data_IF_282514264375
#
_entry.id   IF_282514264375
#
_cell.length_a   1.000
_cell.length_b   1.000
_cell.length_c   1.000
_cell.angle_alpha   90.00
_cell.angle_beta   90.00
_cell.angle_gamma   90.00
#
_symmetry.space_group_name_H-M   'P 1'
#
loop_
_entity.id
_entity.type
_entity.pdbx_description
1 polymer ?
#
# COMPACT_ATOMS: atom_id res chain seq x y z
N UNK A 1 -16.48 20.96 -9.04
CA UNK A 1 -15.71 21.13 -10.13
C UNK A 1 -14.82 20.80 -10.98
N UNK A 2 -13.84 20.72 -9.83
CA UNK A 2 -12.22 20.09 -10.01
C UNK A 2 -11.43 18.63 -10.47
N UNK A 3 -12.43 17.84 -9.66
CA UNK A 3 -12.77 16.18 -9.62
C UNK A 3 -12.56 15.56 -10.83
N UNK A 4 -14.09 16.05 -11.98
CA UNK A 4 -14.08 15.69 -12.99
C UNK A 4 -13.21 15.72 -14.15
N UNK A 5 -12.46 16.96 -13.77
CA UNK A 5 -11.33 17.41 -15.03
C UNK A 5 -10.01 16.28 -14.60
N UNK A 6 -10.17 15.58 -13.59
CA UNK A 6 -8.73 14.94 -13.15
C UNK A 6 -9.07 13.56 -13.52
N UNK A 7 -10.28 12.91 -13.28
CA UNK A 7 -10.73 11.72 -13.39
C UNK A 7 -10.34 11.44 -15.39
N UNK A 8 -10.83 12.23 -16.59
CA UNK A 8 -10.61 12.13 -17.48
C UNK A 8 -9.20 12.30 -18.02
N UNK A 9 -8.51 13.16 -17.53
CA UNK A 9 -6.86 13.46 -17.85
C UNK A 9 -6.04 12.27 -17.01
N UNK A 10 -6.49 11.47 -16.45
CA UNK A 10 -6.12 10.42 -15.87
C UNK A 10 -6.45 9.14 -16.33
N UNK A 11 -7.41 9.08 -17.77
CA UNK A 11 -8.19 8.23 -18.44
C UNK A 11 -7.54 8.27 -19.83
N UNK A 12 -7.27 9.23 -20.48
CA UNK A 12 -6.63 9.84 -21.67
C UNK A 12 -5.13 9.43 -21.32
N UNK A 13 -4.53 9.36 -20.22
CA UNK A 13 -2.85 8.58 -19.98
C UNK A 13 -3.02 7.35 -20.18
N UNK A 14 -3.85 7.02 -19.39
CA UNK A 14 -3.63 5.30 -19.43
C UNK A 14 -4.13 4.67 -20.47
N UNK A 15 -5.17 5.29 -21.18
CA UNK A 15 -5.32 5.00 -22.70
C UNK A 15 -4.02 4.90 -23.88
N UNK A 16 -2.93 5.65 -23.03
CA UNK A 16 -1.62 5.56 -24.07
C UNK A 16 -0.60 4.65 -23.82
N UNK A 17 -1.13 3.81 -22.81
CA UNK A 17 -0.37 2.20 -22.42
C UNK A 17 -1.20 1.70 -22.76
N UNK A 18 -2.69 1.06 -22.82
CA UNK A 18 -3.16 -0.08 -22.93
C UNK A 18 -3.06 -0.33 -24.50
N UNK A 19 -2.57 0.45 -25.47
CA UNK A 19 -1.95 0.11 -26.44
C UNK A 19 -1.01 -0.89 -26.56
N UNK A 20 -0.27 -1.03 -25.63
CA UNK A 20 1.16 -1.82 -24.84
C UNK A 20 0.63 -3.19 -24.61
N UNK A 21 -0.45 -3.13 -23.65
CA UNK A 21 -1.00 -4.26 -23.33
C UNK A 21 -1.84 -5.41 -23.75
N UNK A 22 -2.76 -4.42 -25.39
CA UNK A 22 -3.08 -4.94 -26.01
C UNK A 22 -2.41 -5.87 -27.08
N UNK A 23 -1.32 -5.52 -27.03
CA UNK A 23 -0.16 -5.73 -27.84
C UNK A 23 0.80 -7.17 -27.04
N UNK A 24 0.64 -7.25 -25.85
CA UNK A 24 0.98 -7.94 -24.89
C UNK A 24 3.13 -7.59 -24.54
N UNK A 25 3.41 -5.99 -24.65
CA UNK A 25 4.23 -5.58 -24.92
C UNK A 25 4.58 -4.90 -23.38
N UNK A 26 4.71 -5.60 -22.90
CA UNK A 26 4.51 -5.62 -21.05
C UNK A 26 5.96 -4.54 -20.84
N UNK A 27 7.69 -4.68 -21.53
CA UNK A 27 8.53 -4.18 -20.94
C UNK A 27 8.15 -2.86 -21.73
N UNK A 28 7.72 -2.31 -22.82
CA UNK A 28 7.23 -0.85 -23.10
C UNK A 28 6.45 -0.18 -21.99
N UNK A 29 5.15 -1.28 -21.85
CA UNK A 29 4.63 -0.08 -21.22
C UNK A 29 5.19 0.05 -20.03
N UNK A 30 5.90 -1.02 -19.47
CA UNK A 30 7.24 -0.21 -17.63
C UNK A 30 8.16 0.83 -18.65
N UNK A 31 8.62 1.09 -19.61
CA UNK A 31 9.70 1.97 -20.13
C UNK A 31 8.65 3.25 -20.15
N UNK A 32 7.58 3.37 -20.78
CA UNK A 32 6.93 4.32 -21.41
C UNK A 32 6.13 4.82 -19.58
N UNK A 33 6.01 4.34 -18.76
CA UNK A 33 5.65 4.74 -17.44
C UNK A 33 6.87 5.70 -16.64
N UNK A 34 7.93 4.46 -16.77
CA UNK A 34 9.62 4.85 -16.00
C UNK A 34 9.48 6.23 -16.37
N UNK A 35 9.19 6.49 -17.48
CA UNK A 35 9.95 8.38 -18.26
C UNK A 35 9.30 9.37 -17.48
N UNK A 36 8.03 9.11 -17.53
CA UNK A 36 7.10 9.98 -16.67
C UNK A 36 7.10 9.86 -15.19
N UNK A 37 8.11 8.74 -14.23
CA UNK A 37 7.87 8.77 -12.69
C UNK A 37 7.91 9.82 -12.08
N UNK A 38 8.97 11.02 -12.03
CA UNK A 38 9.00 12.35 -11.34
C UNK A 38 7.54 13.06 -11.59
N UNK A 39 7.44 13.06 -12.51
CA UNK A 39 6.40 13.89 -12.72
C UNK A 39 4.94 13.62 -12.31
N UNK A 40 5.06 11.97 -12.89
CA UNK A 40 3.80 11.79 -12.58
C UNK A 40 3.82 9.78 -11.94
N UNK A 41 4.00 9.95 -10.48
CA UNK A 41 4.16 8.80 -9.81
C UNK A 41 3.03 7.88 -9.88
N UNK A 42 1.51 8.65 -9.81
CA UNK A 42 0.40 7.77 -9.79
C UNK A 42 -0.01 7.02 -10.89
N UNK A 43 0.66 7.59 -12.18
CA UNK A 43 0.85 7.23 -13.95
C UNK A 43 1.85 5.76 -13.48
N UNK A 44 2.60 6.12 -12.97
CA UNK A 44 3.61 4.53 -13.23
C UNK A 44 3.17 3.59 -12.40
N UNK A 45 2.56 4.31 -11.10
CA UNK A 45 2.14 2.76 -10.38
C UNK A 45 0.88 2.17 -10.52
N UNK A 46 -0.25 3.15 -11.65
CA UNK A 46 -0.81 2.01 -12.01
C UNK A 46 -0.86 1.44 -13.20
N UNK A 47 0.23 1.71 -13.87
CA UNK A 47 0.90 0.77 -15.04
C UNK A 47 1.44 -0.58 -14.26
N UNK A 48 2.12 -0.32 -13.69
CA UNK A 48 2.65 -1.72 -12.45
C UNK A 48 1.37 -2.02 -12.14
N UNK A 49 0.31 -1.51 -11.70
CA UNK A 49 -0.87 -2.32 -11.11
C UNK A 49 -1.42 -2.89 -12.30
N UNK A 50 -1.59 -2.57 -13.32
CA UNK A 50 -2.22 -3.08 -14.76
C UNK A 50 -1.39 -4.16 -14.73
N UNK A 51 0.06 -4.37 -14.88
CA UNK A 51 0.80 -5.19 -15.18
C UNK A 51 0.99 -6.13 -13.87
N UNK A 52 0.76 -5.93 -12.55
CA UNK A 52 0.39 -7.24 -11.79
C UNK A 52 -0.31 -8.03 -12.03
N UNK A 53 -1.90 -7.30 -12.47
CA UNK A 53 -3.13 -7.74 -12.44
C UNK A 53 -3.24 -8.75 -13.55
N UNK A 54 -2.46 -8.58 -15.13
CA UNK A 54 -2.35 -9.74 -15.96
C UNK A 54 -1.14 -10.43 -15.72
N UNK A 55 -0.18 -10.32 -14.83
CA UNK A 55 0.56 -11.47 -14.61
C UNK A 55 1.63 -11.00 -15.49
N UNK A 56 2.31 -9.76 -16.05
CA UNK A 56 3.02 -9.33 -16.95
C UNK A 56 4.06 -8.73 -16.44
N UNK A 57 4.50 -8.68 -15.08
CA UNK A 57 5.55 -7.59 -14.08
C UNK A 57 6.53 -8.64 -14.53
N UNK A 58 6.47 -9.96 -14.09
CA UNK A 58 7.67 -10.92 -13.97
C UNK A 58 8.51 -10.71 -15.50
N UNK A 59 7.56 -10.72 -16.19
CA UNK A 59 8.40 -10.82 -17.87
C UNK A 59 8.83 -9.36 -18.35
N UNK A 60 8.09 -8.46 -17.92
CA UNK A 60 8.44 -6.70 -17.67
C UNK A 60 9.58 -6.32 -17.58
N UNK A 61 10.11 -7.68 -16.28
CA UNK A 61 11.30 -6.89 -15.43
C UNK A 61 12.37 -8.16 -15.79
N UNK A 62 12.02 -9.18 -16.12
CA UNK A 62 13.49 -10.31 -16.51
C UNK A 62 14.02 -9.46 -17.84
N UNK A 63 13.45 -8.66 -18.75
CA UNK A 63 13.97 -8.41 -20.32
C UNK A 63 15.04 -7.09 -20.03
N UNK A 64 15.19 -7.09 -18.81
CA UNK A 64 15.89 -5.49 -18.56
C UNK A 64 17.15 -5.80 -18.20
N UNK A 65 17.84 -3.98 -18.66
CA UNK A 65 19.57 -4.29 -18.41
C UNK A 65 19.62 -3.33 -17.18
N UNK A 66 20.57 -3.39 -16.47
CA UNK A 66 21.15 -3.08 -14.96
C UNK A 66 21.00 -1.62 -14.71
N UNK A 67 20.87 -0.74 -15.82
CA UNK A 67 20.44 0.53 -16.21
C UNK A 67 18.77 0.59 -15.65
N UNK A 68 18.58 -0.06 -16.76
CA UNK A 68 16.70 0.35 -16.28
C UNK A 68 16.28 -0.53 -14.70
N UNK A 69 17.10 -1.52 -14.69
CA UNK A 69 16.41 -2.00 -13.31
C UNK A 69 17.06 -0.88 -12.10
N UNK A 70 17.99 -0.18 -12.24
CA UNK A 70 18.66 0.99 -10.97
C UNK A 70 17.25 1.91 -11.47
N UNK A 71 16.84 2.48 -12.40
CA UNK A 71 15.30 3.24 -12.46
C UNK A 71 14.52 2.63 -11.41
N UNK A 72 14.26 1.42 -12.39
CA UNK A 72 12.80 0.96 -10.96
C UNK A 72 13.51 0.98 -9.89
N UNK A 73 14.25 0.58 -9.13
CA UNK A 73 14.53 0.25 -8.05
C UNK A 73 14.35 1.89 -7.17
N UNK A 74 15.62 2.81 -7.38
CA UNK A 74 15.06 3.93 -6.67
C UNK A 74 13.75 4.67 -7.03
N UNK A 75 12.95 4.53 -8.06
CA UNK A 75 11.89 4.75 -8.32
C UNK A 75 10.86 4.33 -7.02
N UNK A 76 11.14 3.09 -7.00
CA UNK A 76 10.69 2.01 -5.63
C UNK A 76 10.53 2.85 -4.42
N UNK A 77 11.90 2.79 -4.06
CA UNK A 77 13.01 3.41 -2.75
C UNK A 77 12.43 5.06 -2.25
N UNK A 78 12.33 5.58 -3.77
CA UNK A 78 11.76 7.01 -3.43
C UNK A 78 10.10 7.15 -2.98
N UNK A 79 9.41 6.27 -3.19
CA UNK A 79 7.64 6.43 -3.51
C UNK A 79 6.90 4.98 -2.60
N UNK A 80 7.91 4.10 -1.70
CA UNK A 80 7.39 3.18 -1.05
C UNK A 80 7.01 3.49 0.21
N UNK A 81 7.32 4.64 0.79
CA UNK A 81 6.61 5.35 1.71
C UNK A 81 5.83 5.85 1.65
N UNK A 82 5.13 6.44 0.41
CA UNK A 82 3.38 7.01 0.28
C UNK A 82 2.21 5.84 0.63
N UNK A 83 1.40 5.77 1.23
CA UNK A 83 0.81 4.47 1.73
C UNK A 83 -0.47 4.74 0.45
N UNK A 84 0.06 5.27 -0.47
CA UNK A 84 -1.37 5.32 -1.63
C UNK A 84 -0.99 4.07 -2.72
N UNK A 85 0.80 3.95 -2.49
CA UNK A 85 1.78 3.60 -3.44
C UNK A 85 2.40 2.11 -2.60
N UNK A 86 2.67 2.17 -1.14
CA UNK A 86 3.08 1.06 -0.52
C UNK A 86 2.80 -0.24 -0.69
N UNK A 87 1.41 -0.79 -0.80
CA UNK A 87 1.14 -2.20 -1.16
C UNK A 87 1.60 -2.70 -2.70
N UNK A 88 1.31 -1.82 -3.72
CA UNK A 88 1.78 -2.23 -4.99
C UNK A 88 3.37 -1.97 -4.84
N UNK A 89 3.81 -1.12 -4.29
CA UNK A 89 5.63 -1.13 -4.76
C UNK A 89 5.86 -2.00 -3.90
N UNK A 90 5.68 -2.58 -3.29
CA UNK A 90 6.15 -3.94 -1.46
C UNK A 90 5.97 -4.96 -2.83
N UNK A 91 4.60 -5.03 -3.40
CA UNK A 91 4.45 -6.77 -4.29
C UNK A 91 5.58 -6.50 -5.38
N UNK A 92 6.15 -5.04 -6.10
CA UNK A 92 7.00 -5.32 -7.40
C UNK A 92 8.56 -5.58 -6.61
N UNK A 93 8.61 -4.74 -5.16
CA UNK A 93 9.63 -4.76 -4.35
C UNK A 93 10.15 -6.80 -4.61
N UNK A 94 9.33 -7.40 -3.65
CA UNK A 94 9.02 -8.51 -3.44
C UNK A 94 9.81 -9.87 -4.73
N UNK A 95 9.19 -9.44 -5.96
CA UNK A 95 9.13 -10.14 -7.16
C UNK A 95 10.83 -9.69 -7.77
N UNK A 96 11.24 -8.30 -7.49
CA UNK A 96 12.62 -7.98 -7.71
C UNK A 96 13.48 -8.49 -7.13
N UNK A 97 13.51 -9.07 -5.67
CA UNK A 97 14.21 -9.05 -4.67
C UNK A 97 14.15 -11.05 -5.02
N UNK A 98 13.40 -11.76 -5.31
CA UNK A 98 13.24 -13.16 -6.02
C UNK A 98 13.69 -13.63 -7.27
N UNK A 99 13.59 -12.72 -7.82
CA UNK A 99 14.43 -12.61 -9.60
C UNK A 99 15.62 -12.32 -9.56
N UNK A 100 16.32 -11.23 -8.33
CA UNK A 100 17.65 -10.89 -8.27
C UNK A 100 18.14 -12.35 -7.35
N UNK A 101 18.14 -12.65 -6.28
CA UNK A 101 18.03 -13.62 -5.84
C UNK A 101 19.10 -15.03 -6.70
N UNK A 102 18.74 -15.15 -7.84
CA UNK A 102 19.91 -15.62 -8.45
C UNK A 102 20.66 -15.14 -9.34
N UNK A 103 20.96 -13.43 -9.38
CA UNK A 103 21.95 -13.19 -9.92
C UNK A 103 22.37 -12.37 -9.05
N UNK A 104 22.86 -12.63 -7.73
CA UNK A 104 23.78 -11.99 -7.16
C UNK A 104 25.12 -11.42 -7.26
N UNK A 105 25.69 -10.68 -7.16
CA UNK A 105 26.58 -10.97 -7.50
C UNK A 105 27.27 -9.92 -9.16
N UNK A 106 26.45 -9.98 -10.11
CA UNK A 106 27.13 -9.56 -11.50
C UNK A 106 27.79 -8.22 -11.56
N UNK A 107 26.69 -7.41 -10.55
CA UNK A 107 26.40 -5.85 -10.82
C UNK A 107 26.53 -5.15 -9.64
N UNK A 108 27.80 -4.79 -9.06
CA UNK A 108 28.19 -4.02 -7.42
C UNK A 108 26.98 -2.84 -7.00
N UNK A 109 26.77 -2.06 -8.49
CA UNK A 109 25.97 -1.17 -7.90
C UNK A 109 24.28 -1.30 -7.98
N UNK A 110 23.86 -2.72 -8.64
CA UNK A 110 22.50 -2.99 -8.74
C UNK A 110 21.88 -3.48 -7.07
N UNK A 111 23.49 -4.66 -6.94
CA UNK A 111 23.34 -4.82 -5.46
C UNK A 111 23.44 -4.33 -4.43
N UNK A 112 23.78 -3.12 -4.49
CA UNK A 112 23.84 -2.04 -3.59
C UNK A 112 22.68 -1.09 -3.60
N UNK A 113 22.11 -1.28 -4.49
CA UNK A 113 20.64 -0.39 -4.59
C UNK A 113 19.42 -1.47 -3.95
N UNK A 114 20.18 -2.81 -4.18
CA UNK A 114 18.70 -3.97 -3.84
C UNK A 114 18.99 -4.11 -2.54
N UNK A 115 20.24 -3.98 -1.39
CA UNK A 115 20.89 -4.00 -0.42
C UNK A 115 19.92 -3.44 0.69
N UNK A 116 19.79 -1.90 -0.20
CA UNK A 116 19.12 -0.46 0.56
C UNK A 116 17.62 -0.74 0.11
N UNK A 117 17.23 -1.49 -1.34
CA UNK A 117 15.82 -1.77 -1.14
C UNK A 117 15.23 -2.57 -0.11
N UNK A 118 15.68 -3.36 0.07
CA UNK A 118 15.47 -4.86 1.08
C UNK A 118 15.25 -3.93 2.86
N UNK A 119 16.67 -3.17 2.97
CA UNK A 119 16.20 -2.34 4.30
C UNK A 119 15.31 -2.14 4.24
N UNK A 120 15.13 -0.90 3.40
CA UNK A 120 13.94 -0.09 3.04
C UNK A 120 12.19 -0.61 3.38
N UNK A 121 12.24 -1.47 2.72
CA UNK A 121 11.06 -2.39 2.69
C UNK A 121 10.74 -3.00 3.92
N UNK A 122 11.89 -3.35 4.53
CA UNK A 122 12.34 -4.36 6.28
C UNK A 122 11.36 -3.07 7.11
N UNK A 123 12.22 -2.13 7.24
CA UNK A 123 11.82 -0.28 8.11
C UNK A 123 10.17 -0.77 7.89
N UNK A 124 9.64 -0.18 6.87
CA UNK A 124 8.24 -0.24 6.21
C UNK A 124 7.67 -1.21 6.67
N UNK A 125 7.50 -2.56 6.75
CA UNK A 125 7.16 -3.45 7.19
C UNK A 125 6.83 -3.22 8.77
N UNK A 126 8.31 -3.12 9.06
CA UNK A 126 8.25 -3.02 11.13
C UNK A 126 7.55 -2.13 11.59
N UNK A 127 7.49 -0.69 11.06
CA UNK A 127 6.22 0.28 10.90
C UNK A 127 4.85 0.11 10.84
N UNK A 128 4.63 -0.25 10.04
CA UNK A 128 3.30 -0.76 9.52
C UNK A 128 2.89 -1.67 11.00
N UNK A 129 3.55 -2.49 11.07
CA UNK A 129 3.27 -3.41 12.30
C UNK A 129 3.24 -2.54 13.29
N UNK A 130 3.74 -2.05 14.01
CA UNK A 130 3.87 -0.59 15.08
C UNK A 130 2.56 0.13 14.96
N UNK A 131 2.33 0.41 13.73
CA UNK A 131 1.18 1.15 13.77
C UNK A 131 -0.30 0.49 14.03
N UNK A 132 -0.55 -0.93 13.10
CA UNK A 132 -1.34 -1.82 13.68
C UNK A 132 -1.49 -2.09 15.04
N UNK A 133 -0.42 -2.68 15.81
CA UNK A 133 -0.55 -2.62 17.21
C UNK A 133 -1.23 -1.01 17.97
N UNK A 134 -0.49 -0.27 17.36
CA UNK A 134 -1.36 1.45 18.23
C UNK A 134 -2.54 0.91 17.59
N UNK A 135 -3.08 1.14 16.70
CA UNK A 135 -4.25 1.32 16.52
C UNK A 135 -5.31 0.01 17.26
N UNK A 136 -4.48 -1.55 17.17
CA UNK A 136 -5.39 -2.04 18.39
C UNK A 136 -5.40 -1.80 19.37
N UNK A 137 -4.35 -1.04 20.20
CA UNK A 137 -4.94 -0.57 21.33
C UNK A 137 -5.60 1.24 21.46
N UNK A 138 -5.76 1.26 20.70
CA UNK A 138 -6.86 2.92 20.33
C UNK A 138 -8.36 1.46 20.59
N UNK A 139 -8.89 1.14 19.36
CA UNK A 139 -9.51 0.08 19.33
C UNK A 139 -10.56 -0.63 20.72
N UNK A 140 -9.27 -1.28 21.42
CA UNK A 140 -9.30 -2.05 22.53
C UNK A 140 -9.86 -0.75 23.60
N UNK A 141 -9.17 0.45 24.39
CA UNK A 141 -9.69 1.53 24.91
C UNK A 141 -10.94 1.89 24.59
N UNK A 142 -11.18 2.51 23.17
CA UNK A 142 -12.34 2.85 23.03
C UNK A 142 -13.64 1.69 23.20
N UNK A 143 -13.62 0.34 22.61
CA UNK A 143 -14.89 -0.41 22.99
C UNK A 143 -14.61 -0.80 25.15
N UNK A 144 -13.58 -0.70 25.35
CA UNK A 144 -13.94 -0.54 27.01
C UNK A 144 -14.76 1.00 27.42
N UNK A 145 -14.41 1.84 26.80
CA UNK A 145 -15.15 2.85 27.76
C UNK A 145 -16.68 2.93 26.78
N UNK A 146 -16.59 2.42 25.61
CA UNK A 146 -18.04 2.21 25.25
C UNK A 146 -18.79 0.84 26.21
N UNK A 147 -18.19 0.27 26.47
CA UNK A 147 -18.70 -0.77 27.62
C UNK A 147 -19.06 -0.05 29.08
N UNK A 148 -18.36 0.62 29.28
CA UNK A 148 -18.17 1.70 31.21
C UNK A 148 -19.58 2.66 31.17
N UNK A 149 -19.75 3.11 29.57
CA UNK A 149 -20.97 3.96 29.84
C UNK A 149 -22.68 3.15 30.03
N UNK A 150 -22.37 1.81 29.27
CA UNK A 150 -23.65 0.90 28.98
C UNK A 150 -23.35 0.49 30.01
N UNK A 151 -22.78 0.03 31.28
CA UNK A 151 -22.77 -0.23 32.55
C UNK A 151 -23.17 0.66 33.78
N UNK A 152 -23.14 2.31 33.44
CA UNK A 152 -23.27 3.34 34.18
C UNK A 152 -24.64 3.67 33.39
N UNK A 153 -25.61 3.90 32.49
CA UNK A 153 -26.75 3.67 31.99
C UNK A 153 -28.09 2.17 32.51
N UNK A 154 -27.23 1.46 32.78
CA UNK A 154 -27.71 -0.03 33.52
C UNK A 154 -28.35 0.23 34.44
N UNK A 155 -26.49 0.69 35.67
CA UNK A 155 -26.77 0.80 36.60
C UNK A 155 -27.64 1.74 37.58
N UNK A 156 -27.41 2.70 36.58
CA UNK A 156 -29.39 4.23 37.29
C UNK A 156 -30.82 3.76 36.98
N UNK A 157 -30.83 2.67 36.16
CA UNK A 157 -32.00 2.25 35.74
C UNK A 157 -32.16 1.40 36.89
N UNK A 158 -31.12 0.47 37.83
CA UNK A 158 -31.36 -0.48 38.45
C UNK A 158 -31.76 0.08 39.95
N UNK A 159 -31.69 1.21 40.16
CA UNK A 159 -31.70 2.23 41.37
C UNK A 159 -33.02 2.66 42.14
N UNK A 160 -34.03 2.58 41.19
CA UNK A 160 -35.40 2.58 41.86
C UNK A 160 -35.92 1.46 41.97
N UNK A 161 -36.11 1.38 42.19
CA UNK A 161 -36.98 0.13 43.02
C UNK A 161 -37.28 0.89 44.41
N UNK A 162 -38.28 1.74 44.43
CA UNK A 162 -38.69 2.27 45.84
C UNK A 162 -39.37 0.91 46.35
N UNK A 163 -39.12 0.52 47.72
CA UNK A 163 -39.79 -0.13 48.49
C UNK A 163 -41.46 0.05 48.42
N UNK A 164 -42.72 -0.58 47.86
CA UNK A 164 -43.88 -0.03 47.75
C UNK A 164 -44.47 0.00 49.38
N UNK A 165 -44.73 1.28 49.18
CA UNK A 165 -45.69 1.72 50.53
C UNK A 165 -46.85 0.95 51.65
N UNK A 166 -47.17 -0.58 50.85
CA UNK A 166 -47.79 -1.39 51.24
C UNK A 166 -47.28 -1.67 53.00
N UNK A 167 -45.49 -1.47 53.35
CA UNK A 167 -44.98 -2.13 54.14
C UNK A 167 -45.15 -1.61 55.57
N UNK A 168 -45.93 -0.45 55.85
CA UNK A 168 -45.53 0.48 56.93
C UNK A 168 -47.11 0.81 57.39
N UNK A 169 -47.74 0.12 57.33
CA UNK A 169 -48.89 0.24 58.67
C UNK A 169 -49.22 -1.32 59.25
N UNK A 170 -48.79 -1.99 60.48
CA UNK A 170 -49.37 -2.44 61.27
C UNK A 170 -48.82 -2.74 62.57
#
# INVERSE_FOLDING_TARGET
MEDQIYEHKKKEKIQKYDKFFRKFEYSKALDAAIHVRTKEPEVTVSVIQELIRREGLKPALAARDDKSLGFIIRFIQRNISNPRFTSTLTDVAGVLLDMYNSHIGQCAEVDSLLQKLRTTVKQEVDYMKQLMETMGTMDMLFAAVSTNQNKQLNSNSLDVLTPSVGAQTS
#
